data_IF_175012187355
#
_entry.id   IF_175012187355
#
_cell.length_a   1.000
_cell.length_b   1.000
_cell.length_c   1.000
_cell.angle_alpha   90.00
_cell.angle_beta   90.00
_cell.angle_gamma   90.00
#
_symmetry.space_group_name_H-M   'P 1'
#
loop_
_entity.id
_entity.type
_entity.pdbx_description
1 polymer ?
#
# COMPACT_ATOMS: atom_id res chain seq x y z
N UNK A 1 -3.92 -49.43 -19.04
CA UNK A 1 -4.04 -48.86 -17.69
C UNK A 1 -3.63 -47.44 -17.39
N UNK A 2 -2.47 -47.77 -17.32
CA UNK A 2 -2.10 -45.96 -17.20
C UNK A 2 -1.92 -45.16 -18.81
N UNK A 3 -2.22 -45.53 -19.89
CA UNK A 3 -2.62 -44.40 -20.74
C UNK A 3 -4.10 -43.93 -20.29
N UNK A 4 -4.46 -44.64 -20.18
CA UNK A 4 -6.05 -44.26 -20.41
C UNK A 4 -6.33 -43.20 -18.86
N UNK A 5 -5.69 -43.83 -17.57
CA UNK A 5 -5.55 -42.64 -16.42
C UNK A 5 -5.05 -41.30 -16.90
N UNK A 6 -4.04 -41.52 -17.65
CA UNK A 6 -3.17 -40.04 -17.99
C UNK A 6 -3.92 -39.30 -19.17
N UNK A 7 -4.75 -39.91 -19.80
CA UNK A 7 -5.39 -39.37 -21.02
C UNK A 7 -6.53 -38.38 -20.47
N UNK A 8 -7.29 -39.18 -18.79
CA UNK A 8 -8.49 -38.58 -17.86
C UNK A 8 -7.53 -37.20 -16.89
N UNK A 9 -6.76 -37.36 -16.63
CA UNK A 9 -5.63 -36.56 -15.89
C UNK A 9 -5.89 -35.02 -17.06
N UNK A 10 -5.43 -35.34 -18.81
CA UNK A 10 -5.20 -34.18 -18.69
C UNK A 10 -6.04 -33.51 -19.25
N UNK A 11 -7.47 -34.77 -20.04
CA UNK A 11 -8.63 -33.71 -20.13
C UNK A 11 -9.19 -33.19 -19.14
N UNK A 12 -9.21 -33.55 -17.78
CA UNK A 12 -9.60 -33.26 -16.86
C UNK A 12 -8.89 -31.34 -16.65
N UNK A 13 -7.56 -31.22 -16.52
CA UNK A 13 -6.38 -30.36 -16.37
C UNK A 13 -7.11 -29.16 -17.38
N UNK A 14 -7.16 -29.66 -18.29
CA UNK A 14 -7.10 -28.84 -19.71
C UNK A 14 -8.72 -27.95 -19.95
N UNK A 15 -9.56 -28.99 -19.16
CA UNK A 15 -10.97 -28.28 -19.17
C UNK A 15 -11.15 -27.30 -17.80
N UNK A 16 -10.26 -27.44 -16.85
CA UNK A 16 -9.65 -26.88 -15.83
C UNK A 16 -9.45 -25.48 -15.96
N UNK A 17 -8.14 -25.24 -17.14
CA UNK A 17 -7.95 -24.49 -17.48
C UNK A 17 -8.07 -23.32 -18.51
N UNK A 18 -9.40 -24.32 -19.30
CA UNK A 18 -10.11 -23.78 -19.90
C UNK A 18 -11.36 -22.58 -19.06
N UNK A 19 -12.13 -23.31 -18.00
CA UNK A 19 -12.90 -22.74 -17.06
C UNK A 19 -12.21 -21.45 -16.46
N UNK A 20 -11.11 -21.27 -15.98
CA UNK A 20 -10.13 -20.63 -15.20
C UNK A 20 -10.28 -19.49 -16.41
N UNK A 21 -10.04 -19.74 -17.96
CA UNK A 21 -9.98 -18.67 -18.94
C UNK A 21 -11.23 -17.59 -18.71
N UNK A 22 -12.29 -18.12 -18.63
CA UNK A 22 -13.50 -17.28 -18.16
C UNK A 22 -13.87 -16.49 -17.06
N UNK A 23 -12.44 -16.21 -16.56
CA UNK A 23 -11.73 -14.86 -15.38
C UNK A 23 -12.89 -14.01 -14.90
N UNK A 24 -13.19 -13.25 -16.01
CA UNK A 24 -14.23 -12.68 -15.84
C UNK A 24 -15.44 -12.74 -14.94
N UNK A 25 -15.94 -14.25 -14.60
CA UNK A 25 -16.97 -14.91 -14.48
C UNK A 25 -16.80 -15.05 -12.82
N UNK A 26 -15.26 -15.07 -12.44
CA UNK A 26 -15.01 -14.35 -11.02
C UNK A 26 -15.15 -13.74 -10.23
N UNK A 27 -15.70 -12.65 -10.69
CA UNK A 27 -16.00 -11.31 -10.07
C UNK A 27 -17.30 -10.88 -10.98
N UNK A 28 -18.15 -10.48 -10.21
CA UNK A 28 -19.68 -9.90 -10.85
C UNK A 28 -19.27 -8.77 -11.92
N UNK A 29 -20.15 -8.38 -12.67
CA UNK A 29 -19.94 -7.33 -13.95
C UNK A 29 -19.77 -6.44 -13.65
N UNK A 30 -21.29 -6.18 -12.86
CA UNK A 30 -21.08 -4.81 -12.08
C UNK A 30 -19.75 -4.15 -11.20
N UNK A 31 -19.17 -4.89 -10.52
CA UNK A 31 -17.59 -5.16 -9.88
C UNK A 31 -16.79 -4.72 -11.07
N UNK A 32 -16.72 -5.12 -12.13
CA UNK A 32 -15.51 -4.55 -13.37
C UNK A 32 -16.17 -3.41 -13.89
N UNK A 33 -17.30 -3.07 -13.74
CA UNK A 33 -17.67 -1.74 -14.62
C UNK A 33 -17.67 -0.57 -13.46
N UNK A 34 -17.72 -0.97 -12.53
CA UNK A 34 -17.16 -0.06 -10.80
C UNK A 34 -15.67 0.57 -10.76
N UNK A 35 -14.90 -0.19 -12.04
CA UNK A 35 -13.38 -0.21 -12.09
C UNK A 35 -13.36 1.54 -13.04
N UNK A 36 -12.40 2.04 -13.02
CA UNK A 36 -11.59 3.01 -13.94
C UNK A 36 -11.32 2.11 -15.10
N UNK A 37 -11.57 2.78 -16.51
CA UNK A 37 -11.43 2.24 -17.57
C UNK A 37 -9.94 1.49 -17.85
N UNK A 38 -9.14 2.28 -17.27
CA UNK A 38 -7.27 2.37 -18.03
C UNK A 38 -7.51 0.46 -17.22
N UNK A 39 -8.05 0.52 -15.88
CA UNK A 39 -7.40 -0.20 -14.47
C UNK A 39 -8.10 -1.12 -15.06
N UNK A 40 -9.17 -1.51 -15.35
CA UNK A 40 -10.09 -2.46 -16.15
C UNK A 40 -8.94 -3.05 -17.38
N UNK A 41 -8.72 -2.24 -18.10
CA UNK A 41 -8.13 -2.79 -19.24
C UNK A 41 -6.93 -3.59 -19.03
N UNK A 42 -6.31 -2.79 -18.25
CA UNK A 42 -4.79 -3.54 -17.70
C UNK A 42 -4.54 -4.77 -16.79
N UNK A 43 -5.61 -4.85 -15.82
CA UNK A 43 -6.27 -6.01 -15.17
C UNK A 43 -6.47 -7.43 -16.04
N UNK A 44 -7.54 -6.81 -17.19
CA UNK A 44 -8.26 -8.34 -17.78
C UNK A 44 -7.15 -8.64 -18.81
N UNK A 45 -6.39 -7.65 -19.31
CA UNK A 45 -5.26 -7.96 -19.99
C UNK A 45 -4.08 -9.06 -19.37
N UNK A 46 -3.87 -8.45 -18.05
CA UNK A 46 -2.62 -9.33 -17.20
C UNK A 46 -3.22 -10.76 -16.84
N UNK A 47 -4.90 -11.20 -16.47
CA UNK A 47 -5.47 -12.30 -16.47
C UNK A 47 -5.60 -12.92 -17.39
N UNK A 48 -5.61 -12.35 -18.88
CA UNK A 48 -5.50 -12.80 -19.85
C UNK A 48 -4.69 -13.76 -20.06
N UNK A 49 -3.42 -12.83 -20.33
CA UNK A 49 -1.71 -13.23 -20.86
C UNK A 49 -1.74 -14.49 -19.45
N UNK A 50 -1.79 -14.39 -18.69
CA UNK A 50 -1.44 -15.64 -17.35
C UNK A 50 -2.38 -17.05 -17.76
N UNK A 51 -3.86 -16.75 -18.56
CA UNK A 51 -4.38 -17.89 -19.28
C UNK A 51 -4.01 -18.00 -20.06
N UNK A 52 -3.50 -17.98 -21.02
CA UNK A 52 -3.41 -17.67 -22.67
C UNK A 52 -1.65 -18.79 -22.33
N UNK A 53 -0.41 -18.42 -21.05
CA UNK A 53 0.54 -19.05 -20.67
C UNK A 53 0.21 -20.87 -20.92
N UNK A 54 -1.18 -20.88 -19.85
CA UNK A 54 -1.35 -22.14 -19.28
C UNK A 54 -1.86 -22.92 -20.13
N UNK A 55 -3.08 -22.07 -21.08
CA UNK A 55 -3.37 -22.87 -22.02
C UNK A 55 -2.56 -23.48 -22.83
N UNK A 56 -1.17 -22.82 -23.53
CA UNK A 56 -0.55 -23.58 -24.23
C UNK A 56 0.32 -24.65 -23.81
N UNK A 57 0.50 -24.51 -22.24
CA UNK A 57 1.28 -25.10 -21.44
C UNK A 57 0.39 -27.01 -21.55
N UNK A 58 -1.25 -26.82 -21.02
CA UNK A 58 -1.92 -28.04 -20.96
C UNK A 58 -2.11 -28.12 -23.00
N UNK A 59 -1.79 -27.49 -23.86
CA UNK A 59 -1.91 -27.76 -25.10
C UNK A 59 -0.53 -28.32 -25.43
N UNK A 60 0.82 -28.29 -25.20
CA UNK A 60 1.72 -29.17 -25.36
C UNK A 60 1.92 -30.20 -24.41
N UNK A 61 0.82 -30.41 -22.96
CA UNK A 61 0.72 -31.64 -22.22
C UNK A 61 0.05 -32.53 -23.33
N UNK A 62 -1.19 -32.45 -23.77
CA UNK A 62 -2.10 -32.43 -24.88
C UNK A 62 -0.80 -33.69 -26.28
N UNK A 63 -0.32 -32.88 -26.94
CA UNK A 63 0.63 -33.26 -27.75
C UNK A 63 1.88 -33.95 -27.03
N UNK A 64 2.31 -33.78 -26.31
CA UNK A 64 3.17 -35.26 -25.95
C UNK A 64 2.53 -36.06 -24.92
N UNK A 65 1.20 -36.31 -25.07
CA UNK A 65 0.50 -37.78 -24.94
C UNK A 65 -0.13 -37.94 -26.28
N UNK A 66 -0.15 -37.27 -26.82
CA UNK A 66 -0.77 -37.79 -28.47
C UNK A 66 0.78 -38.55 -29.09
N UNK A 67 1.34 -37.96 -28.54
CA UNK A 67 2.65 -38.37 -29.50
C UNK A 67 3.73 -39.78 -28.70
N UNK A 68 3.24 -39.83 -27.42
CA UNK A 68 3.47 -41.08 -26.44
C UNK A 68 2.95 -42.60 -26.88
N UNK A 69 4.43 -43.63 -27.26
CA UNK A 69 3.83 -45.15 -27.24
C UNK A 69 4.54 -45.97 -26.48
N UNK A 70 5.59 -45.00 -26.04
CA UNK A 70 6.11 -46.05 -24.31
C UNK A 70 5.74 -46.00 -23.43
N UNK A 71 6.80 -47.21 -22.53
CA UNK A 71 5.85 -46.49 -20.65
C UNK A 71 7.02 -45.10 -20.39
N UNK A 72 8.01 -44.83 -20.64
CA UNK A 72 8.96 -43.68 -20.38
C UNK A 72 8.61 -42.73 -20.61
N UNK A 73 8.05 -41.91 -22.48
CA UNK A 73 7.14 -41.12 -22.56
C UNK A 73 6.06 -41.14 -21.91
N UNK A 74 5.28 -42.20 -21.58
CA UNK A 74 3.85 -42.18 -20.60
C UNK A 74 4.04 -41.76 -19.04
N UNK A 75 5.35 -42.46 -18.48
CA UNK A 75 6.20 -41.13 -17.12
C UNK A 75 6.70 -39.99 -17.57
N UNK A 76 7.01 -39.53 -18.61
CA UNK A 76 7.36 -37.97 -19.11
C UNK A 76 6.20 -36.99 -19.16
N UNK A 77 5.00 -37.77 -19.91
CA UNK A 77 4.13 -37.18 -19.79
C UNK A 77 3.05 -37.04 -18.29
N UNK A 78 3.44 -38.35 -17.22
CA UNK A 78 2.77 -38.00 -16.33
C UNK A 78 3.89 -36.58 -15.66
N UNK A 79 5.36 -36.96 -15.24
CA UNK A 79 5.60 -35.38 -14.75
C UNK A 79 5.54 -34.09 -15.72
N UNK A 80 4.84 -34.50 -16.87
CA UNK A 80 4.32 -32.90 -17.39
C UNK A 80 3.18 -32.42 -17.01
N UNK A 81 1.96 -33.44 -16.56
CA UNK A 81 0.69 -33.27 -16.27
C UNK A 81 1.28 -32.94 -14.34
N UNK A 82 2.21 -33.38 -13.86
CA UNK A 82 2.00 -33.05 -12.14
C UNK A 82 2.67 -31.74 -12.52
N UNK A 83 3.47 -30.79 -13.45
CA UNK A 83 4.00 -29.93 -13.83
C UNK A 83 2.43 -28.56 -13.96
N UNK A 84 2.05 -29.14 -14.78
CA UNK A 84 0.43 -28.71 -15.65
C UNK A 84 -0.07 -28.41 -13.95
N UNK A 85 -0.35 -28.86 -13.05
CA UNK A 85 -1.58 -29.03 -12.10
C UNK A 85 -1.02 -28.16 -11.00
N UNK A 86 0.79 -28.13 -10.59
CA UNK A 86 1.14 -27.23 -9.97
C UNK A 86 0.97 -25.84 -10.83
N UNK A 87 1.47 -25.14 -11.59
CA UNK A 87 1.40 -24.30 -12.95
C UNK A 87 -0.53 -23.80 -12.26
N UNK A 88 -1.34 -24.61 -12.75
CA UNK A 88 -2.72 -24.56 -12.53
C UNK A 88 -3.23 -23.82 -10.81
N UNK A 89 -2.54 -24.24 -9.72
CA UNK A 89 -3.13 -23.82 -8.44
C UNK A 89 -2.02 -22.22 -8.42
N UNK A 90 -0.96 -21.99 -9.02
CA UNK A 90 -0.71 -20.87 -9.11
C UNK A 90 -1.18 -19.46 -9.65
N UNK A 91 -1.64 -19.89 -11.47
CA UNK A 91 -2.25 -19.43 -11.64
C UNK A 91 -4.02 -19.15 -11.23
N UNK A 92 -4.13 -20.04 -10.66
CA UNK A 92 -5.98 -19.95 -9.96
C UNK A 92 -5.73 -19.12 -8.61
N UNK A 93 -4.47 -18.90 -8.14
CA UNK A 93 -4.42 -18.01 -6.89
C UNK A 93 -4.43 -17.22 -7.10
N UNK A 94 -3.41 -16.82 -8.60
CA UNK A 94 -3.24 -15.00 -9.10
C UNK A 94 -4.59 -14.94 -9.19
N UNK A 95 -5.78 -15.22 -10.00
CA UNK A 95 -7.00 -15.00 -11.02
C UNK A 95 -8.24 -14.73 -9.41
N UNK A 96 -7.79 -15.91 -8.49
CA UNK A 96 -8.87 -15.92 -6.88
C UNK A 96 -8.64 -14.40 -6.41
N UNK A 97 -6.99 -13.80 -6.46
CA UNK A 97 -7.02 -12.29 -6.05
C UNK A 97 -7.45 -11.74 -6.48
N UNK A 98 -7.53 -11.24 -7.38
CA UNK A 98 -7.84 -9.92 -8.40
C UNK A 98 -9.09 -10.60 -8.53
N UNK A 99 -9.94 -11.35 -8.59
CA UNK A 99 -11.51 -11.13 -8.86
C UNK A 99 -11.75 -10.87 -7.00
N UNK A 100 -11.27 -11.45 -6.19
CA UNK A 100 -12.13 -11.14 -4.89
C UNK A 100 -11.16 -9.17 -4.67
N UNK A 101 -10.72 -8.65 -4.82
CA UNK A 101 -10.36 -7.30 -4.57
C UNK A 101 -11.28 -6.57 -6.00
N UNK A 102 -11.42 -7.19 -6.86
CA UNK A 102 -12.70 -6.89 -7.90
C UNK A 102 -14.38 -6.39 -7.02
N UNK A 103 -14.10 -7.67 -6.70
CA UNK A 103 -15.53 -8.02 -5.67
C UNK A 103 -15.50 -7.77 -4.81
N UNK A 104 -14.64 -7.27 -4.14
CA UNK A 104 -14.44 -5.96 -2.81
C UNK A 104 -15.49 -4.51 -3.45
N UNK A 105 -16.13 -4.34 -4.43
CA UNK A 105 -16.69 -3.31 -4.57
C UNK A 105 -18.34 -3.70 -4.58
N UNK A 106 -18.93 -4.61 -3.88
CA UNK A 106 -20.02 -5.11 -3.96
C UNK A 106 -21.00 -4.11 -4.18
N UNK A 107 -21.19 -2.55 -3.59
CA UNK A 107 -21.98 -2.15 -4.32
C UNK A 107 -21.83 -0.43 -4.66
N UNK A 108 -22.72 0.54 -5.54
CA UNK A 108 -22.33 1.77 -5.82
C UNK A 108 -21.18 2.29 -4.84
N UNK A 109 -21.83 2.96 -3.71
CA UNK A 109 -20.87 3.67 -2.63
C UNK A 109 -19.84 3.01 -2.23
N UNK A 110 -19.69 2.09 -1.90
CA UNK A 110 -18.01 1.28 -1.70
C UNK A 110 -17.45 1.32 -2.84
N UNK A 111 -18.07 0.93 -4.20
CA UNK A 111 -17.33 1.14 -5.43
C UNK A 111 -16.75 2.72 -5.48
N UNK A 112 -17.54 3.35 -5.35
CA UNK A 112 -17.09 5.07 -5.18
C UNK A 112 -16.19 5.28 -4.29
N UNK A 113 -16.45 4.95 -3.24
CA UNK A 113 -14.92 5.37 -1.93
C UNK A 113 -13.73 4.26 -2.20
N UNK A 114 -13.62 2.89 -3.15
CA UNK A 114 -12.70 2.40 -3.58
C UNK A 114 -12.44 3.38 -4.55
N UNK A 115 -12.94 3.75 -4.99
CA UNK A 115 -12.15 4.51 -6.35
C UNK A 115 -11.33 6.16 -6.04
N UNK A 116 -12.06 6.22 -5.01
CA UNK A 116 -11.37 7.39 -4.32
C UNK A 116 -10.17 7.14 -3.91
N UNK A 117 -10.11 5.94 -3.03
CA UNK A 117 -9.13 4.94 -2.92
C UNK A 117 -8.20 5.35 -3.51
N UNK A 118 -8.56 4.91 -4.77
CA UNK A 118 -7.21 4.57 -6.06
C UNK A 118 -6.84 5.92 -6.55
N UNK A 119 -7.73 6.73 -6.99
CA UNK A 119 -7.34 8.41 -6.97
C UNK A 119 -6.25 8.55 -5.93
N UNK A 120 -6.50 8.71 -4.76
CA UNK A 120 -5.43 9.11 -3.67
C UNK A 120 -4.35 8.22 -3.52
N UNK A 121 -4.65 6.72 -3.53
CA UNK A 121 -2.89 6.38 -3.52
C UNK A 121 -2.28 6.49 -4.47
N UNK A 122 -2.51 6.84 -6.14
CA UNK A 122 -2.04 7.61 -7.66
C UNK A 122 -1.41 8.86 -7.32
N UNK A 123 -2.38 9.74 -6.79
CA UNK A 123 -1.92 11.05 -6.32
C UNK A 123 -0.68 11.20 -5.50
N UNK A 124 -1.08 9.98 -4.20
CA UNK A 124 0.51 10.08 -3.79
C UNK A 124 1.86 9.83 -4.64
N UNK A 125 1.69 8.96 -4.94
CA UNK A 125 2.83 8.08 -5.94
C UNK A 125 2.91 9.35 -6.91
N UNK A 126 2.43 9.83 -7.56
CA UNK A 126 2.43 10.88 -8.25
C UNK A 126 3.44 12.11 -7.82
N UNK A 127 3.02 12.20 -7.14
CA UNK A 127 3.82 13.81 -6.63
C UNK A 127 5.14 13.38 -6.00
N UNK A 128 5.71 12.10 -6.00
CA UNK A 128 7.61 11.97 -6.12
C UNK A 128 7.55 11.61 -7.33
N UNK A 129 6.75 10.64 -8.29
CA UNK A 129 7.55 9.72 -9.28
C UNK A 129 7.34 10.44 -10.52
N UNK A 130 6.32 11.57 -10.56
CA UNK A 130 6.17 11.97 -12.21
C UNK A 130 7.35 13.69 -12.31
N UNK A 131 7.78 14.35 -10.84
CA UNK A 131 9.15 15.01 -11.51
C UNK A 131 10.34 14.45 -11.64
N UNK A 132 10.32 12.93 -11.45
CA UNK A 132 11.41 12.31 -11.32
C UNK A 132 11.41 11.51 -12.77
N UNK A 133 9.89 11.76 -13.94
CA UNK A 133 9.92 11.13 -15.01
C UNK A 133 9.89 9.56 -15.05
N UNK A 134 9.38 9.04 -13.42
CA UNK A 134 9.25 7.81 -13.13
C UNK A 134 7.50 7.39 -13.35
N UNK A 135 7.63 6.10 -14.31
CA UNK A 135 6.31 5.58 -14.45
C UNK A 135 5.01 5.87 -13.37
N UNK A 136 3.92 5.93 -13.10
CA UNK A 136 2.42 5.95 -11.91
C UNK A 136 1.83 4.89 -12.60
N UNK A 137 2.15 3.36 -11.51
CA UNK A 137 1.05 2.41 -11.70
C UNK A 137 -0.20 2.69 -12.25
N UNK A 138 -1.16 1.96 -12.52
CA UNK A 138 -2.20 1.84 -12.11
C UNK A 138 -2.41 1.70 -11.04
N UNK A 139 -3.13 1.59 -9.84
CA UNK A 139 -3.88 1.32 -8.73
C UNK A 139 -5.12 0.26 -8.10
N UNK A 140 -5.09 -0.90 -7.69
CA UNK A 140 -6.30 -1.05 -6.86
C UNK A 140 -6.39 -1.17 -5.65
N UNK A 141 -7.34 -0.74 -5.03
CA UNK A 141 -7.67 -0.77 -3.76
C UNK A 141 -8.59 -1.66 -3.15
N UNK A 142 -8.45 -2.13 -2.61
CA UNK A 142 -10.17 -3.20 -2.37
C UNK A 142 -10.18 -3.72 -0.54
N UNK A 143 -11.39 -3.92 -0.02
CA UNK A 143 -11.20 -4.47 1.32
C UNK A 143 -11.27 -5.30 1.54
N UNK A 144 -10.61 -5.86 2.81
CA UNK A 144 -10.43 -7.24 3.21
C UNK A 144 -10.04 -6.96 4.79
N UNK A 145 -10.43 -7.83 5.45
CA UNK A 145 -9.96 -8.53 7.06
C UNK A 145 -8.80 -8.21 7.50
N UNK A 146 -8.52 -7.20 8.50
CA UNK A 146 -7.37 -7.54 9.02
C UNK A 146 -7.30 -6.24 9.96
N UNK A 147 -6.03 -5.96 10.42
CA UNK A 147 -6.07 -4.38 11.39
C UNK A 147 -5.03 -3.19 10.70
N UNK A 148 -5.14 -3.91 9.78
CA UNK A 148 -3.64 -2.27 8.73
C UNK A 148 -4.19 -3.00 7.21
N UNK A 149 -3.28 -2.03 6.56
CA UNK A 149 -3.50 -2.21 5.11
C UNK A 149 -2.12 -2.50 4.65
N UNK A 150 -2.16 -3.26 3.32
CA UNK A 150 -0.89 -3.89 2.79
C UNK A 150 -0.80 -3.69 0.99
N UNK A 151 0.25 -3.44 0.70
CA UNK A 151 0.23 -3.14 -1.08
C UNK A 151 0.86 -4.57 -1.65
N UNK A 152 0.73 -4.84 -2.81
CA UNK A 152 1.31 -5.81 -3.67
C UNK A 152 1.58 -5.10 -4.65
N UNK A 153 3.07 -4.61 -4.67
CA UNK A 153 3.59 -3.56 -5.58
C UNK A 153 3.15 -3.79 -7.42
N UNK A 154 3.37 -3.40 -7.95
CA UNK A 154 2.98 -3.25 -9.27
C UNK A 154 4.31 -3.65 -9.58
N UNK A 155 5.30 -4.54 -10.96
CA UNK A 155 6.08 -4.96 -11.20
C UNK A 155 6.53 -6.16 -10.65
N UNK A 156 5.66 -6.45 -9.59
CA UNK A 156 6.33 -7.84 -8.67
C UNK A 156 6.05 -9.01 -9.70
N UNK A 157 6.82 -10.18 -9.90
CA UNK A 157 6.41 -11.21 -10.27
C UNK A 157 5.22 -12.10 -8.80
N UNK A 158 4.02 -12.57 -9.62
CA UNK A 158 2.99 -13.12 -9.23
C UNK A 158 3.16 -14.50 -8.45
N UNK A 159 1.95 -15.18 -8.09
CA UNK A 159 2.51 -16.66 -7.54
C UNK A 159 2.74 -17.81 -8.51
N UNK A 160 2.40 -17.34 -9.84
CA UNK A 160 2.45 -18.32 -11.06
C UNK A 160 4.13 -18.31 -11.11
N UNK A 161 4.66 -17.28 -10.76
CA UNK A 161 6.56 -17.02 -11.39
C UNK A 161 6.59 -16.32 -11.95
N UNK A 162 5.66 -16.21 -13.19
CA UNK A 162 5.79 -15.37 -14.71
C UNK A 162 5.17 -14.03 -14.69
N UNK A 163 4.07 -14.26 -14.24
CA UNK A 163 3.46 -12.90 -14.80
C UNK A 163 3.74 -11.92 -13.55
N UNK A 164 3.71 -10.72 -14.11
CA UNK A 164 3.73 -9.38 -13.23
C UNK A 164 2.77 -8.64 -13.22
N UNK A 165 2.75 -8.39 -11.60
CA UNK A 165 1.76 -7.45 -11.30
C UNK A 165 1.66 -5.74 -12.45
N UNK A 166 0.11 -5.91 -13.16
CA UNK A 166 0.06 -4.75 -13.66
C UNK A 166 -0.15 -3.72 -12.94
N UNK A 167 -0.63 -4.11 -11.82
CA UNK A 167 -0.95 -2.79 -10.88
C UNK A 167 -0.56 -2.98 -9.18
N UNK A 168 -0.53 -1.68 -8.45
CA UNK A 168 -0.40 -1.88 -7.29
C UNK A 168 -1.57 -1.79 -6.62
N UNK A 169 -1.95 -3.03 -6.33
CA UNK A 169 -3.29 -3.49 -5.48
C UNK A 169 -3.11 -3.16 -3.79
N UNK A 170 -3.61 -2.49 -3.44
CA UNK A 170 -3.70 -2.06 -1.92
C UNK A 170 -4.62 -2.92 -1.13
N UNK A 171 -4.57 -3.09 -0.26
CA UNK A 171 -5.21 -3.72 0.92
C UNK A 171 -5.71 -2.49 1.52
N UNK A 172 -7.22 -2.01 2.33
CA UNK A 172 -7.93 -1.67 3.38
C UNK A 172 -8.78 -2.17 4.09
N UNK A 173 -8.69 -1.55 5.40
CA UNK A 173 -9.87 -2.45 6.01
C UNK A 173 -11.21 -1.43 6.24
N UNK A 174 -12.03 -2.16 6.80
CA UNK A 174 -13.69 -1.33 7.05
C UNK A 174 -13.43 -0.24 8.12
N UNK A 175 -12.81 -0.46 8.96
CA UNK A 175 -12.72 0.81 10.26
C UNK A 175 -12.00 1.48 9.63
N UNK A 176 -11.27 2.06 8.87
CA UNK A 176 -9.98 2.72 7.82
C UNK A 176 -10.94 3.13 6.63
N UNK A 177 -11.98 2.90 6.48
CA UNK A 177 -12.24 3.38 5.08
C UNK A 177 -12.52 4.83 4.41
N UNK A 178 -12.13 5.88 5.84
CA UNK A 178 -12.77 7.17 5.85
C UNK A 178 -11.48 7.49 6.32
N UNK A 179 -10.55 7.05 6.78
CA UNK A 179 -9.76 7.64 7.41
C UNK A 179 -8.33 7.15 6.36
N UNK A 180 -8.48 7.41 5.14
CA UNK A 180 -7.32 6.71 4.12
C UNK A 180 -5.80 7.24 4.27
N UNK A 181 -5.00 7.72 5.30
CA UNK A 181 -3.90 7.97 5.55
C UNK A 181 -2.78 7.00 5.10
N UNK A 182 -3.30 5.75 5.66
CA UNK A 182 -2.29 4.76 5.59
C UNK A 182 -2.56 4.01 4.15
N UNK A 183 -3.17 4.47 2.98
CA UNK A 183 -3.00 4.13 1.42
C UNK A 183 -1.95 4.82 0.90
N UNK A 184 -1.58 6.09 1.93
CA UNK A 184 -0.10 7.32 1.36
C UNK A 184 0.60 6.39 2.36
N UNK A 185 0.76 5.85 2.61
CA UNK A 185 1.79 5.02 3.55
C UNK A 185 2.57 3.66 2.80
N UNK A 186 1.10 3.08 2.09
CA UNK A 186 1.58 1.48 0.88
C UNK A 186 1.87 2.12 -0.06
N UNK A 187 1.41 3.49 -0.55
CA UNK A 187 1.55 4.30 -1.78
C UNK A 187 3.08 4.60 -1.63
N UNK A 188 3.63 4.95 -0.36
CA UNK A 188 5.22 5.27 0.03
C UNK A 188 6.09 3.98 -0.33
N UNK A 189 5.82 2.97 0.07
CA UNK A 189 6.68 1.86 -0.29
C UNK A 189 6.72 1.50 -1.72
N UNK A 190 5.68 1.74 -2.94
CA UNK A 190 5.57 1.59 -4.23
C UNK A 190 6.73 2.95 -4.82
N UNK A 191 6.59 3.84 -4.13
CA UNK A 191 7.70 5.77 -4.28
C UNK A 191 9.11 5.04 -4.30
N UNK A 192 9.18 4.50 -3.00
CA UNK A 192 10.54 4.41 -2.45
C UNK A 192 11.56 3.07 -3.10
N UNK A 193 10.40 2.15 -3.27
CA UNK A 193 10.68 0.89 -4.24
C UNK A 193 11.41 1.60 -5.33
N UNK A 194 10.50 2.19 -6.08
CA UNK A 194 10.54 2.68 -7.48
C UNK A 194 11.45 3.30 -7.72
N UNK A 195 12.20 4.46 -6.98
CA UNK A 195 13.59 5.05 -7.00
C UNK A 195 15.17 4.20 -6.18
N UNK A 196 14.23 3.47 -5.82
CA UNK A 196 15.20 2.50 -5.10
C UNK A 196 15.47 3.58 -3.35
N UNK A 197 15.28 4.44 -3.00
CA UNK A 197 15.86 5.38 -1.74
C UNK A 197 15.74 4.09 -0.79
N UNK A 198 14.97 3.50 -0.40
CA UNK A 198 14.81 2.45 0.83
C UNK A 198 17.03 1.84 1.28
N UNK A 199 17.38 1.32 0.04
CA UNK A 199 18.73 0.81 0.05
C UNK A 199 19.51 2.29 0.98
N UNK A 200 19.59 3.40 -0.34
CA UNK A 200 19.89 4.68 0.33
C UNK A 200 19.82 5.26 1.64
N UNK A 201 18.81 5.28 2.05
CA UNK A 201 18.25 5.62 2.96
C UNK A 201 19.32 4.84 4.44
N UNK A 202 18.56 3.42 4.36
CA UNK A 202 19.62 2.26 5.31
C UNK A 202 21.20 2.35 5.16
N UNK A 203 21.64 2.96 4.27
CA UNK A 203 22.87 3.16 3.95
C UNK A 203 23.27 4.60 4.67
N UNK A 204 22.43 5.45 4.66
CA UNK A 204 23.01 6.89 5.35
C UNK A 204 22.41 6.66 6.93
N UNK A 205 21.60 5.96 7.30
CA UNK A 205 21.53 5.38 8.80
C UNK A 205 22.37 4.76 9.56
N UNK A 206 23.33 3.95 8.64
CA UNK A 206 24.20 3.04 9.17
C UNK A 206 25.23 3.92 9.30
N UNK A 207 25.69 5.17 8.38
CA UNK A 207 26.85 6.17 8.40
C UNK A 207 26.68 6.82 9.39
N UNK A 208 25.47 7.27 9.69
CA UNK A 208 25.37 8.84 10.70
C UNK A 208 24.87 9.01 11.81
N UNK A 209 24.19 7.70 12.35
CA UNK A 209 23.46 7.45 13.50
C UNK A 209 24.44 6.65 14.76
N UNK A 210 25.92 6.13 14.51
CA UNK A 210 26.19 5.26 15.54
C UNK A 210 25.98 4.12 15.25
N UNK A 211 26.57 3.08 16.36
CA UNK A 211 26.62 1.76 15.69
C UNK A 211 25.64 0.77 16.34
N UNK A 212 25.16 1.57 17.08
CA UNK A 212 23.84 1.05 17.97
C UNK A 212 22.21 1.80 16.97
N UNK A 213 22.31 2.90 17.29
CA UNK A 213 21.05 3.60 16.36
C UNK A 213 21.10 3.02 15.25
N UNK A 214 22.24 3.71 14.15
CA UNK A 214 22.43 3.21 12.77
C UNK A 214 22.03 1.78 12.15
N UNK A 215 22.61 0.73 12.91
CA UNK A 215 21.94 -1.00 12.11
C UNK A 215 20.11 -0.59 12.43
N UNK A 216 19.61 -0.52 13.38
CA UNK A 216 18.41 -0.73 13.65
C UNK A 216 17.77 0.28 12.88
N UNK A 217 17.69 1.86 12.83
CA UNK A 217 17.03 2.27 11.90
C UNK A 217 17.24 1.93 10.27
N UNK A 218 18.63 1.22 9.92
CA UNK A 218 18.63 1.18 8.98
C UNK A 218 17.79 -0.30 8.27
N UNK A 219 17.38 -1.12 9.18
CA UNK A 219 17.05 -2.09 9.36
C UNK A 219 15.26 -1.70 9.28
N UNK A 220 14.90 -0.08 9.25
CA UNK A 220 13.68 0.23 9.38
C UNK A 220 13.72 0.76 8.86
N UNK A 221 14.53 0.92 7.46
CA UNK A 221 14.19 2.35 6.41
C UNK A 221 13.08 2.06 5.60
N UNK A 222 12.40 1.12 5.23
CA UNK A 222 11.24 1.48 4.32
C UNK A 222 9.98 1.58 4.86
N UNK A 223 9.91 1.15 6.38
CA UNK A 223 8.54 1.99 6.96
C UNK A 223 8.63 2.99 7.25
N UNK A 224 10.00 3.52 7.72
CA UNK A 224 9.94 5.40 7.88
C UNK A 224 9.70 6.00 6.42
N UNK A 225 11.06 5.57 5.41
CA UNK A 225 10.39 5.84 4.18
C UNK A 225 9.29 6.29 3.99
N UNK A 226 8.18 5.11 4.16
CA UNK A 226 6.52 5.41 3.54
C UNK A 226 5.77 6.05 4.16
N UNK A 227 6.43 6.22 5.87
CA UNK A 227 5.70 7.07 6.90
C UNK A 227 5.94 8.54 6.26
N UNK A 228 7.28 8.89 6.13
CA UNK A 228 8.08 10.29 5.37
C UNK A 228 6.87 10.47 4.26
N UNK A 229 6.37 9.50 3.34
CA UNK A 229 5.58 9.97 2.03
C UNK A 229 4.70 10.31 2.90
N UNK A 230 3.72 9.37 3.67
CA UNK A 230 2.70 9.64 4.06
C UNK A 230 2.15 10.66 4.73
N UNK A 231 3.27 11.31 6.03
CA UNK A 231 3.47 12.79 6.17
C UNK A 231 3.51 13.66 5.36
N UNK A 232 4.20 13.82 4.36
CA UNK A 232 4.49 14.60 3.14
C UNK A 232 3.00 14.94 2.37
N UNK A 233 3.10 13.94 2.21
CA UNK A 233 1.23 13.68 1.45
C UNK A 233 -0.09 14.40 2.39
N UNK A 234 0.18 13.79 3.58
CA UNK A 234 -1.29 14.09 4.66
C UNK A 234 -1.23 14.99 5.90
N UNK A 235 0.48 15.46 6.41
CA UNK A 235 0.39 16.17 7.62
C UNK A 235 -0.39 15.25 8.50
N UNK A 236 -0.26 16.00 9.86
CA UNK A 236 -0.71 15.38 11.50
C UNK A 236 -1.41 14.35 11.04
N UNK A 237 -2.21 14.28 9.97
CA UNK A 237 -3.69 13.02 9.76
C UNK A 237 -3.08 11.66 9.66
N UNK A 238 -1.61 11.69 9.04
CA UNK A 238 -0.84 10.10 8.75
C UNK A 238 -0.32 10.13 10.63
N UNK A 239 -0.13 10.84 11.34
CA UNK A 239 0.38 10.76 12.33
C UNK A 239 -0.53 10.30 13.48
N UNK A 240 -1.48 11.17 13.75
CA UNK A 240 -2.47 10.57 14.08
C UNK A 240 -3.73 9.38 14.05
N UNK A 241 -3.37 9.02 12.83
CA UNK A 241 -4.35 7.43 12.54
C UNK A 241 -2.74 6.72 12.65
N UNK A 242 -1.49 6.64 12.24
CA UNK A 242 -0.69 5.71 12.67
C UNK A 242 -0.56 5.31 14.45
N UNK A 243 -0.71 6.42 14.92
CA UNK A 243 -0.55 6.44 16.27
C UNK A 243 -2.19 5.17 16.90
N UNK A 244 -2.99 5.67 16.44
CA UNK A 244 -4.20 4.74 16.67
C UNK A 244 -4.33 3.34 16.43
N UNK A 245 -3.62 3.33 15.33
CA UNK A 245 -3.29 1.82 14.91
C UNK A 245 -2.10 1.09 15.30
N UNK A 246 -1.34 1.21 16.18
CA UNK A 246 -0.29 0.98 16.65
C UNK A 246 -0.04 0.97 18.37
N UNK A 247 -1.29 1.72 19.02
CA UNK A 247 -1.72 2.05 20.35
C UNK A 247 -1.75 0.13 20.80
N UNK A 248 -1.49 -0.01 22.14
CA UNK A 248 -1.49 -1.48 22.53
C UNK A 248 -0.95 -1.55 23.62
N UNK A 249 -0.62 -2.68 24.16
CA UNK A 249 -0.08 -3.14 25.28
C UNK A 249 1.56 -2.56 25.48
N UNK A 250 2.23 -2.85 26.57
CA UNK A 250 3.39 -2.50 26.52
C UNK A 250 4.25 -3.19 26.01
N UNK A 251 4.32 -4.23 26.27
CA UNK A 251 4.54 -5.67 25.17
C UNK A 251 4.88 -5.15 24.36
N UNK A 252 4.00 -5.07 23.10
CA UNK A 252 3.68 -4.93 21.83
C UNK A 252 4.44 -3.14 21.33
N UNK A 253 4.26 -2.54 22.23
CA UNK A 253 4.53 -0.97 21.85
C UNK A 253 6.17 -1.37 22.09
N UNK A 254 7.02 -1.58 23.09
CA UNK A 254 8.60 -1.42 23.03
C UNK A 254 9.03 -2.73 22.10
N UNK A 255 8.01 -4.07 21.70
CA UNK A 255 8.87 -4.86 20.81
C UNK A 255 9.94 -4.30 19.86
N UNK A 256 11.13 -4.78 19.74
CA UNK A 256 11.77 -4.83 18.55
C UNK A 256 12.35 -6.37 17.82
N UNK A 257 12.71 -6.27 16.96
CA UNK A 257 12.61 -7.58 16.18
C UNK A 257 13.76 -7.09 15.04
N UNK A 258 14.99 -8.01 15.15
CA UNK A 258 15.91 -7.70 13.81
C UNK A 258 15.18 -8.17 12.72
N UNK A 259 14.07 -8.89 12.65
CA UNK A 259 13.44 -9.73 11.63
C UNK A 259 12.03 -8.65 10.81
N UNK A 260 11.76 -8.01 12.28
CA UNK A 260 10.93 -6.98 12.08
C UNK A 260 11.06 -5.25 11.12
N UNK A 261 10.41 -5.56 9.89
CA UNK A 261 11.13 -3.91 9.29
C UNK A 261 10.49 -2.82 10.20
N UNK A 262 9.58 -2.95 11.02
CA UNK A 262 8.82 -1.75 11.95
C UNK A 262 9.41 -1.65 12.82
N UNK A 263 9.79 -0.06 12.75
CA UNK A 263 10.23 0.28 14.51
C UNK A 263 9.27 0.03 15.59
N UNK A 264 9.84 -0.01 16.69
CA UNK A 264 9.09 -0.46 17.85
C UNK A 264 7.84 0.88 17.26
N UNK A 265 6.52 0.38 18.08
CA UNK A 265 5.33 1.48 18.11
C UNK A 265 6.04 2.84 18.37
N UNK A 266 6.57 2.76 19.95
CA UNK A 266 7.28 3.37 20.96
C UNK A 266 7.58 4.55 20.01
N UNK A 267 8.88 3.92 19.20
CA UNK A 267 9.64 4.91 18.58
C UNK A 267 8.99 5.50 17.41
N UNK A 268 8.01 4.95 16.56
CA UNK A 268 7.75 5.39 15.35
C UNK A 268 6.19 6.31 15.15
N UNK A 269 5.81 6.21 16.56
CA UNK A 269 4.93 7.29 16.62
C UNK A 269 5.73 8.50 17.10
N UNK A 270 6.56 8.58 17.94
CA UNK A 270 7.70 9.83 18.13
C UNK A 270 8.38 10.35 17.22
N UNK A 271 8.70 9.51 15.96
CA UNK A 271 9.36 9.91 14.80
C UNK A 271 8.47 10.90 14.25
N UNK A 272 7.09 10.22 13.72
CA UNK A 272 6.69 10.62 13.45
C UNK A 272 5.92 12.07 13.70
N UNK A 273 6.15 12.13 15.33
CA UNK A 273 5.81 13.46 15.90
C UNK A 273 6.79 14.12 15.44
N UNK A 274 8.20 13.87 15.15
CA UNK A 274 9.27 14.54 14.93
C UNK A 274 9.32 15.30 13.92
N UNK A 275 8.88 14.95 12.88
CA UNK A 275 8.57 15.20 11.36
C UNK A 275 7.18 16.67 11.42
N UNK A 276 6.49 16.39 12.35
CA UNK A 276 5.16 17.85 12.53
C UNK A 276 6.02 18.77 13.47
N UNK A 277 6.97 18.35 14.13
CA UNK A 277 7.48 19.56 14.98
C UNK A 277 8.66 20.04 13.88
N UNK A 278 9.62 19.26 12.97
CA UNK A 278 10.20 20.11 11.86
C UNK A 278 9.86 20.57 11.29
N UNK A 279 8.44 20.66 11.06
CA UNK A 279 8.22 21.17 9.16
C UNK A 279 6.82 22.39 10.20
N UNK A 280 6.41 21.97 10.75
CA UNK A 280 5.12 23.03 11.21
C UNK A 280 5.32 23.31 12.74
N UNK A 281 6.50 23.36 13.72
CA UNK A 281 6.32 23.93 15.00
C UNK A 281 5.76 23.24 16.12
N UNK A 282 5.23 23.68 17.02
CA UNK A 282 4.61 23.41 18.64
C UNK A 282 3.01 23.34 17.86
N UNK A 283 1.94 22.08 18.16
CA UNK A 283 0.83 21.87 17.50
C UNK A 283 0.45 20.24 18.31
N UNK A 284 -0.52 20.61 17.90
CA UNK A 284 -1.15 19.16 18.16
C UNK A 284 -0.87 18.13 18.37
N UNK A 285 0.32 17.71 18.00
CA UNK A 285 0.74 16.55 17.73
C UNK A 285 2.35 16.47 19.33
N UNK A 286 2.01 17.45 20.09
CA UNK A 286 2.84 17.86 21.11
C UNK A 286 2.17 17.36 22.04
N UNK A 287 0.32 17.70 22.31
CA UNK A 287 -0.29 16.84 23.16
C UNK A 287 -0.18 15.10 23.13
N UNK A 288 -0.02 14.67 21.82
CA UNK A 288 -0.04 13.34 21.04
C UNK A 288 1.17 12.43 21.76
N UNK A 289 2.16 13.31 21.56
CA UNK A 289 3.59 13.20 22.20
C UNK A 289 3.47 12.79 23.80
N UNK A 290 2.94 13.67 24.35
CA UNK A 290 2.99 13.77 25.64
C UNK A 290 2.00 12.72 26.35
N UNK A 291 1.19 12.30 25.79
CA UNK A 291 -0.29 11.64 26.08
C UNK A 291 0.79 10.37 25.87
N UNK A 292 1.38 10.10 24.53
CA UNK A 292 2.12 8.70 24.45
C UNK A 292 3.03 8.79 25.21
N UNK A 293 3.88 9.52 25.55
CA UNK A 293 5.17 9.30 27.36
C UNK A 293 4.61 9.04 28.12
N UNK A 294 3.63 9.44 28.60
CA UNK A 294 2.73 8.89 29.61
C UNK A 294 2.09 7.87 29.75
N UNK A 295 1.37 7.49 28.64
CA UNK A 295 0.49 5.97 28.77
C UNK A 295 1.71 5.03 28.78
N UNK A 296 2.97 5.63 27.94
CA UNK A 296 4.29 4.13 28.00
C UNK A 296 5.39 4.61 28.20
N UNK A 297 5.40 4.99 29.83
CA UNK A 297 7.05 5.11 29.96
C UNK A 297 7.78 4.16 30.36
N UNK A 298 9.09 4.74 29.10
CA UNK A 298 9.96 4.04 29.05
C UNK A 298 10.73 2.85 29.99
N UNK A 299 10.40 3.14 31.99
CA UNK A 299 10.39 2.33 32.74
C UNK A 299 9.88 1.44 32.32
N UNK A 300 8.76 1.04 32.08
CA UNK A 300 7.92 -0.33 31.54
C UNK A 300 8.61 -1.04 30.37
N UNK A 301 9.31 -0.10 29.61
CA UNK A 301 9.91 -1.70 28.52
C UNK A 301 11.33 -2.18 29.10
N UNK A 302 11.17 -3.14 28.68
CA UNK A 302 12.15 -4.61 29.32
C UNK A 302 13.90 -4.32 29.39
N UNK A 303 14.42 -5.38 30.40
CA UNK A 303 16.17 -4.72 30.00
C UNK A 303 16.49 -4.74 29.01
N UNK A 304 16.34 -5.43 28.00
CA UNK A 304 16.43 -5.59 26.63
C UNK A 304 16.58 -4.82 25.60
N UNK A 305 15.47 -4.51 25.62
CA UNK A 305 14.68 -3.18 24.44
C UNK A 305 15.16 -1.93 25.12
N UNK A 306 15.45 -1.94 26.04
CA UNK A 306 15.30 -0.25 26.70
C UNK A 306 16.53 0.56 26.34
N UNK A 307 17.70 -0.31 26.13
CA UNK A 307 18.86 0.75 25.66
C UNK A 307 18.56 0.91 24.31
N UNK A 308 18.23 0.08 23.64
CA UNK A 308 18.19 0.74 22.30
C UNK A 308 17.24 1.53 21.97
N UNK A 309 15.89 1.76 22.85
CA UNK A 309 14.72 2.61 22.82
C UNK A 309 15.38 3.70 23.27
N UNK A 310 15.99 3.78 24.28
CA UNK A 310 16.54 5.28 25.16
C UNK A 310 17.24 5.65 23.92
N UNK A 311 18.18 5.45 23.26
CA UNK A 311 19.37 5.50 22.34
C UNK A 311 19.10 6.28 21.17
N UNK A 312 18.18 5.31 20.55
CA UNK A 312 17.16 5.57 19.28
C UNK A 312 16.08 6.66 19.69
N UNK A 313 15.22 6.82 20.67
CA UNK A 313 15.04 8.28 20.66
C UNK A 313 15.93 9.42 20.85
N UNK A 314 17.06 9.30 21.29
CA UNK A 314 17.64 10.14 21.64
C UNK A 314 18.40 11.18 20.45
N UNK A 315 18.22 10.58 19.19
CA UNK A 315 18.73 10.77 17.81
C UNK A 315 17.40 10.78 16.72
N UNK A 316 15.84 11.22 17.22
CA UNK A 316 14.87 11.46 15.99
C UNK A 316 14.72 12.51 15.65
N UNK A 317 15.83 13.42 16.27
CA UNK A 317 15.85 14.62 15.08
C UNK A 317 16.90 14.81 13.90
N UNK A 318 17.88 14.04 14.08
CA UNK A 318 19.17 13.89 13.44
C UNK A 318 18.31 12.63 12.30
N UNK A 319 17.63 11.70 12.56
CA UNK A 319 16.55 10.70 11.53
C UNK A 319 15.80 11.33 10.97
N UNK A 320 15.08 12.57 11.32
CA UNK A 320 14.06 13.59 10.84
C UNK A 320 15.00 14.12 9.69
N UNK A 321 15.73 15.25 9.89
CA UNK A 321 16.83 15.67 8.99
C UNK A 321 17.44 15.03 7.65
N UNK A 322 17.88 13.54 8.11
CA UNK A 322 18.17 12.51 7.37
C UNK A 322 17.04 12.02 6.57
N UNK A 323 15.98 11.59 7.07
CA UNK A 323 14.91 11.33 6.09
C UNK A 323 14.05 12.92 4.82
N UNK A 324 13.76 13.51 6.10
CA UNK A 324 12.28 14.61 5.30
C UNK A 324 14.35 15.86 4.74
N UNK A 325 15.01 16.08 4.69
CA UNK A 325 16.15 17.19 4.16
C UNK A 325 17.40 16.90 3.48
N UNK A 326 17.84 15.66 3.89
CA UNK A 326 19.17 15.04 3.17
C UNK A 326 18.60 15.19 1.42
N UNK A 327 19.46 15.61 0.88
CA UNK A 327 19.39 14.90 -0.82
C UNK A 327 19.62 13.57 -1.08
N UNK A 328 19.57 12.83 -1.74
CA UNK A 328 19.23 11.51 -2.24
C UNK A 328 19.32 11.45 -3.53
N UNK A 329 20.30 10.81 -4.35
CA UNK A 329 20.49 10.03 -5.84
C UNK A 329 18.72 9.62 -6.00
N UNK A 330 18.45 8.91 -5.24
CA UNK A 330 16.86 8.49 -5.61
C UNK A 330 16.17 9.61 -6.17
N UNK A 331 16.43 10.98 -5.44
CA UNK A 331 15.80 11.90 -5.84
C UNK A 331 16.34 12.96 -7.16
N UNK A 332 17.56 12.50 -7.25
CA UNK A 332 17.73 13.20 -8.57
C UNK A 332 18.65 15.04 -7.15
N UNK A 333 19.46 13.95 -6.18
CA UNK A 333 20.44 15.20 -5.73
C UNK A 333 19.46 15.69 -4.80
N UNK A 334 17.92 15.78 -4.37
CA UNK A 334 17.27 16.59 -3.99
C UNK A 334 16.32 15.96 -2.68
N UNK A 335 16.39 16.61 -1.65
CA UNK A 335 15.60 16.06 -0.70
C UNK A 335 14.27 15.63 -0.99
N UNK A 336 13.44 14.39 -0.10
CA UNK A 336 12.18 14.58 -0.59
C UNK A 336 11.18 15.92 -0.57
N UNK A 337 11.44 16.62 0.50
CA UNK A 337 10.70 17.56 0.87
C UNK A 337 10.62 18.08 -0.47
N UNK A 338 11.40 18.62 -1.44
CA UNK A 338 12.11 19.89 -2.61
C UNK A 338 10.52 18.69 -4.27
N UNK A 339 10.57 17.71 -3.61
CA UNK A 339 9.56 16.38 -4.53
C UNK A 339 8.04 16.83 -3.78
N UNK A 340 7.79 16.78 -2.50
CA UNK A 340 6.81 16.95 -1.88
C UNK A 340 6.54 17.53 -0.86
N UNK A 341 6.08 18.92 -0.81
CA UNK A 341 6.30 20.14 0.23
C UNK A 341 5.36 20.00 1.62
N UNK A 342 5.90 19.19 2.20
CA UNK A 342 4.94 19.21 3.43
C UNK A 342 3.80 20.50 4.00
N UNK A 343 4.42 22.04 3.85
CA UNK A 343 3.60 22.94 4.20
C UNK A 343 2.53 23.05 3.24
N UNK A 344 2.06 22.09 2.40
CA UNK A 344 1.02 22.42 1.63
C UNK A 344 -0.09 21.81 2.70
N UNK A 345 0.38 20.90 3.03
CA UNK A 345 -0.44 20.45 4.30
C UNK A 345 -0.43 20.51 5.74
N UNK A 346 0.09 21.42 5.87
CA UNK A 346 0.35 22.66 7.54
C UNK A 346 -0.88 22.47 7.87
N UNK A 347 -1.47 22.31 9.54
CA UNK A 347 -2.74 22.73 9.56
C UNK A 347 -3.67 23.85 9.21
N UNK A 348 -2.77 25.32 9.28
CA UNK A 348 -2.98 26.47 8.87
C UNK A 348 -3.06 26.72 7.66
N UNK A 349 -2.05 26.37 6.58
CA UNK A 349 -2.74 26.73 5.04
C UNK A 349 -4.14 25.21 5.10
N UNK A 350 -3.78 24.54 5.65
CA UNK A 350 -5.32 23.55 5.30
C UNK A 350 -6.96 24.06 5.53
N UNK A 351 -6.43 24.94 6.83
CA UNK A 351 -8.04 25.71 7.33
C UNK A 351 -7.97 27.03 6.58
N UNK A 352 -6.86 27.66 5.55
CA UNK A 352 -7.10 28.19 5.17
C UNK A 352 -7.78 27.88 3.92
N UNK A 353 -7.25 27.38 3.04
CA UNK A 353 -7.96 26.64 2.16
C UNK A 353 -9.44 26.78 2.09
N UNK A 354 -9.54 25.70 3.47
CA UNK A 354 -11.15 25.79 3.25
C UNK A 354 -11.88 27.04 3.59
N UNK A 355 -10.92 28.35 4.74
CA UNK A 355 -12.16 29.25 4.59
C UNK A 355 -11.95 30.04 3.34
N UNK A 356 -11.26 30.29 2.79
CA UNK A 356 -10.90 31.03 1.56
C UNK A 356 -12.16 30.22 -0.12
N UNK A 357 -11.85 28.64 0.19
CA UNK A 357 -12.90 28.08 -0.70
C UNK A 357 -13.88 27.93 -0.71
N UNK A 358 -14.51 27.44 0.97
CA UNK A 358 -15.98 27.60 1.38
C UNK A 358 -16.44 26.59 0.99
N UNK A 359 -17.55 26.17 0.82
CA UNK A 359 -18.53 25.11 0.29
C UNK A 359 -17.60 24.77 -0.93
N UNK A 360 -17.03 25.13 -1.98
CA UNK A 360 -16.95 25.03 -3.29
C UNK A 360 -15.25 23.61 -3.44
N UNK A 361 -14.88 23.62 -2.42
CA UNK A 361 -13.31 22.75 -1.58
C UNK A 361 -14.08 21.05 -1.78
N UNK A 362 -15.16 20.77 -1.42
CA UNK A 362 -16.01 19.73 -1.46
C UNK A 362 -16.97 19.53 -2.36
N UNK A 363 -17.07 20.30 -3.16
CA UNK A 363 -18.41 19.57 -4.22
C UNK A 363 -17.85 19.98 -5.26
N UNK A 364 -16.72 21.24 -5.90
CA UNK A 364 -16.10 21.52 -7.00
C UNK A 364 -15.25 20.18 -8.01
N UNK A 365 -15.98 19.53 -8.93
CA UNK A 365 -14.94 18.59 -9.69
C UNK A 365 -13.51 19.29 -9.42
N UNK A 366 -13.53 20.74 -9.74
CA UNK A 366 -12.04 21.08 -10.02
C UNK A 366 -11.01 21.02 -8.88
N UNK A 367 -11.72 21.43 -7.63
CA UNK A 367 -11.01 20.99 -6.21
C UNK A 367 -10.86 19.60 -5.85
N UNK A 368 -11.59 18.79 -6.03
CA UNK A 368 -11.74 17.23 -5.81
C UNK A 368 -10.69 16.64 -6.87
N UNK A 369 -10.39 16.50 -7.73
CA UNK A 369 -9.74 16.72 -8.26
C UNK A 369 -8.03 17.02 -8.35
N UNK A 370 -8.01 17.86 -7.67
CA UNK A 370 -6.40 19.15 -8.34
C UNK A 370 -6.10 18.77 -7.10
N UNK A 371 -6.84 18.70 -6.06
CA UNK A 371 -6.34 18.74 -4.09
C UNK A 371 -6.79 17.83 -3.36
N UNK A 372 -6.59 16.17 -4.42
CA UNK A 372 -6.86 15.37 -3.21
C UNK A 372 -6.62 14.88 -2.31
N UNK A 373 -5.07 14.77 -1.92
CA UNK A 373 -4.47 14.96 -1.06
C UNK A 373 -4.54 15.89 0.33
N UNK A 374 -4.65 17.00 -0.06
CA UNK A 374 -5.45 17.99 0.86
C UNK A 374 -6.56 17.97 1.49
N UNK A 375 -7.49 17.70 0.77
CA UNK A 375 -8.71 17.08 0.89
C UNK A 375 -8.68 16.17 2.19
N UNK A 376 -7.56 15.05 1.85
CA UNK A 376 -7.72 14.04 2.84
C UNK A 376 -7.06 14.32 3.99
N UNK A 377 -5.86 15.31 4.01
CA UNK A 377 -5.02 15.79 5.09
C UNK A 377 -5.61 16.60 5.88
N UNK A 378 -6.88 17.65 5.21
CA UNK A 378 -7.55 18.64 6.09
C UNK A 378 -8.74 17.54 6.74
N UNK A 379 -9.49 16.41 6.01
CA UNK A 379 -10.26 15.59 6.60
C UNK A 379 -9.65 14.76 8.15
N UNK A 380 -8.29 14.39 7.70
CA UNK A 380 -7.62 13.71 9.06
C UNK A 380 -7.35 15.08 10.45
N UNK A 381 -6.57 15.91 9.49
CA UNK A 381 -6.38 16.52 10.47
C UNK A 381 -7.91 17.43 11.29
N UNK A 382 -9.11 17.52 11.27
CA UNK A 382 -10.09 18.07 11.69
C UNK A 382 -10.45 16.52 13.00
N UNK A 383 -10.36 15.42 11.93
CA UNK A 383 -10.95 14.26 12.66
C UNK A 383 -10.05 13.54 14.05
N UNK A 384 -8.87 14.00 13.77
CA UNK A 384 -7.13 14.13 15.45
C UNK A 384 -7.52 14.74 16.26
N UNK A 385 -8.20 16.43 15.62
CA UNK A 385 -8.52 17.29 16.50
C UNK A 385 -9.96 17.98 17.35
N UNK A 386 -10.85 17.56 16.46
CA UNK A 386 -12.11 17.63 16.80
C UNK A 386 -12.81 16.20 17.42
N UNK A 387 -12.36 15.49 18.46
CA UNK A 387 -13.02 14.23 18.63
C UNK A 387 -14.54 14.23 18.90
N UNK A 388 -15.12 15.24 19.18
CA UNK A 388 -16.72 15.48 19.53
C UNK A 388 -17.17 15.38 18.61
N UNK A 389 -16.70 15.91 17.22
CA UNK A 389 -17.51 15.97 16.24
C UNK A 389 -17.16 14.77 14.74
N UNK A 390 -16.55 13.71 15.33
CA UNK A 390 -15.84 12.37 14.41
C UNK A 390 -16.96 11.73 13.65
N UNK A 391 -18.15 11.49 13.92
CA UNK A 391 -19.62 11.27 13.40
C UNK A 391 -19.86 12.20 12.04
N UNK A 392 -19.90 13.24 12.42
CA UNK A 392 -19.82 14.10 10.79
C UNK A 392 -19.27 14.61 10.02
N UNK A 393 -17.87 14.23 10.41
CA UNK A 393 -16.73 14.38 10.22
C UNK A 393 -16.34 13.46 9.15
N UNK A 394 -16.95 12.10 9.71
CA UNK A 394 -16.61 10.86 8.76
C UNK A 394 -17.98 10.84 7.42
N UNK A 395 -18.81 11.10 8.04
CA UNK A 395 -19.87 11.29 7.22
C UNK A 395 -19.61 12.29 5.76
N UNK A 396 -18.78 14.09 6.39
CA UNK A 396 -18.74 14.57 5.40
C UNK A 396 -16.74 13.83 4.72
N UNK A 397 -15.96 13.10 5.04
CA UNK A 397 -15.33 12.52 4.17
C UNK A 397 -15.83 11.19 3.08
N UNK A 398 -17.31 10.77 3.67
CA UNK A 398 -17.54 9.68 2.91
C UNK A 398 -18.28 10.12 1.73
N UNK A 399 -18.54 11.42 2.10
CA UNK A 399 -19.64 12.50 1.03
C UNK A 399 -18.45 12.97 -0.25
N UNK A 400 -17.34 13.74 0.26
CA UNK A 400 -16.23 14.50 -0.70
C UNK A 400 -15.59 12.98 -1.49
N UNK A 401 -15.26 11.92 -0.86
CA UNK A 401 -15.02 10.68 -1.45
C UNK A 401 -15.51 9.85 -2.35
N UNK A 402 -16.79 9.82 -1.89
CA UNK A 402 -17.61 9.32 -2.55
C UNK A 402 -18.17 10.24 -4.40
N UNK A 403 -17.96 11.09 -3.92
CA UNK A 403 -18.03 12.17 -5.16
C UNK A 403 -16.69 11.99 -5.71
N UNK A 404 -15.36 12.34 -5.34
CA UNK A 404 -14.02 11.71 -6.25
C UNK A 404 -14.33 10.63 -6.97
N UNK A 405 -14.62 9.41 -6.48
CA UNK A 405 -14.54 8.38 -6.89
C UNK A 405 -15.47 8.28 -8.59
N UNK A 406 -16.80 9.09 -7.92
CA UNK A 406 -17.65 8.82 -9.05
C UNK A 406 -17.14 9.54 -10.44
N UNK A 407 -16.28 10.73 -9.97
CA UNK A 407 -15.84 11.49 -11.29
C UNK A 407 -14.42 10.57 -12.12
N UNK A 408 -13.77 9.63 -11.33
CA UNK A 408 -12.71 8.91 -12.11
C UNK A 408 -13.34 7.78 -12.67
N UNK A 409 -14.77 7.42 -12.29
CA UNK A 409 -15.31 6.07 -13.23
C UNK A 409 -15.13 6.75 -14.89
N UNK A 410 -15.05 7.96 -15.18
CA UNK A 410 -15.06 7.97 -16.87
C UNK A 410 -13.14 8.13 -17.22
#
# INVERSE_FOLDING_TARGET
MLRTQLFRQVAHWRAAVDRLGEHTTFAAPSAWDALERYLGVALRGNLDDAVARLRAQAGAVEAALAAAGTTAEFEDVRRLVVRLRARYIQAETLVAFYSNAVNARTGPEVAALLRACDVLARACMATVLEPLRLPVPPVLCYVDRGLGASILRSGLRLWDGVTVSAVAAIRTTWHNLLTQTAICHEAGHYTNSATGWNGELATTFTAALGATAGPAFAGWASEIAADAVAFCCTGYGAVAALHDVVAGEDTSVYAASPFDPHPPPFLRVLLNVEFCRRFYGSGPWDDLADAWLAAHPLAYATGAERPLLEHARGVLDDVTDLVLRRPYRAFGDRPLTALVDPRRVRPDELLDLERRTGPALWTSTYWLTREPLRLLALSGYRIATEPGRTPELLAHARRWMARLGDLART
#
